data_IF_919464837769
#
_entry.id   IF_919464837769
#
_cell.length_a   1.000
_cell.length_b   1.000
_cell.length_c   1.000
_cell.angle_alpha   90.00
_cell.angle_beta   90.00
_cell.angle_gamma   90.00
#
_symmetry.space_group_name_H-M   'P 1'
#
loop_
_entity.id
_entity.type
_entity.pdbx_description
1 polymer ?
#
# COMPACT_ATOMS: atom_id res chain seq x y z
N UNK A 1 -27.81 12.33 -15.23
CA UNK A 1 -26.63 11.31 -14.87
C UNK A 1 -25.20 11.89 -14.55
N UNK A 2 -25.34 10.96 -13.01
CA UNK A 2 -23.88 12.03 -12.09
C UNK A 2 -23.00 11.41 -12.21
N UNK A 3 -21.64 12.11 -12.22
CA UNK A 3 -20.44 11.98 -12.58
C UNK A 3 -19.91 11.52 -11.60
N UNK A 4 -20.54 10.35 -10.45
CA UNK A 4 -20.07 10.22 -9.27
C UNK A 4 -19.18 8.75 -9.87
N UNK A 5 -17.72 9.24 -9.75
CA UNK A 5 -16.79 7.82 -9.99
C UNK A 5 -15.46 8.28 -10.27
N UNK A 6 -15.01 9.58 -10.77
CA UNK A 6 -13.55 9.28 -11.20
C UNK A 6 -12.34 10.08 -10.07
N UNK A 7 -13.24 9.82 -8.50
CA UNK A 7 -11.91 10.69 -7.73
C UNK A 7 -12.17 9.61 -6.08
N UNK A 8 -12.69 8.43 -6.39
CA UNK A 8 -12.59 7.67 -5.23
C UNK A 8 -11.85 6.41 -5.50
N UNK A 9 -10.94 6.48 -3.87
CA UNK A 9 -9.89 5.43 -4.26
C UNK A 9 -11.30 4.58 -3.34
N UNK A 10 -11.13 3.23 -3.80
CA UNK A 10 -11.20 2.01 -3.34
C UNK A 10 -10.63 1.44 -2.50
N UNK A 11 -11.13 0.94 -1.62
CA UNK A 11 -10.42 0.53 -0.43
C UNK A 11 -11.15 -1.21 -0.69
N UNK A 12 -10.14 -2.54 -0.44
CA UNK A 12 -10.64 -3.28 -0.01
C UNK A 12 -10.25 -4.16 1.30
N UNK A 13 -11.23 -4.27 1.86
CA UNK A 13 -10.94 -5.09 3.43
C UNK A 13 -11.21 -6.55 3.65
N UNK A 14 -10.24 -7.11 3.68
CA UNK A 14 -9.87 -8.86 3.97
C UNK A 14 -11.01 -9.06 5.26
N UNK A 15 -12.27 -9.63 5.20
CA UNK A 15 -13.39 -9.65 6.06
C UNK A 15 -14.30 -11.24 5.79
N UNK A 16 -14.10 -11.90 7.15
CA UNK A 16 -15.27 -12.95 7.09
C UNK A 16 -16.31 -12.85 6.36
N UNK A 17 -16.63 -13.71 5.45
CA UNK A 17 -17.73 -13.55 5.14
C UNK A 17 -19.38 -13.52 5.28
N UNK A 18 -19.61 -14.10 6.86
CA UNK A 18 -20.87 -14.68 7.41
C UNK A 18 -20.79 -13.36 8.01
N UNK A 19 -19.13 -12.95 8.76
CA UNK A 19 -19.31 -11.59 9.56
C UNK A 19 -20.01 -10.27 8.67
N UNK A 20 -19.26 -10.43 7.80
CA UNK A 20 -19.91 -9.27 6.46
C UNK A 20 -21.23 -9.57 6.36
N UNK A 21 -21.26 -10.34 6.10
CA UNK A 21 -23.00 -10.63 5.71
C UNK A 21 -24.24 -10.04 6.59
N UNK A 22 -23.69 -10.59 7.76
CA UNK A 22 -24.47 -9.96 9.78
C UNK A 22 -24.79 -8.71 8.99
N UNK A 23 -23.54 -7.92 9.18
CA UNK A 23 -22.99 -6.38 9.04
C UNK A 23 -24.09 -6.32 7.41
N UNK A 24 -23.99 -6.08 6.90
CA UNK A 24 -24.46 -5.70 5.85
C UNK A 24 -25.93 -5.56 5.93
N UNK A 25 -26.71 -6.90 6.23
CA UNK A 25 -28.28 -7.10 6.67
C UNK A 25 -28.24 -6.06 7.58
N UNK A 26 -27.46 -5.92 8.45
CA UNK A 26 -27.85 -5.11 10.00
C UNK A 26 -27.93 -3.46 9.13
N UNK A 27 -27.03 -3.28 8.64
CA UNK A 27 -27.16 -1.93 8.08
C UNK A 27 -28.37 -1.56 7.26
N UNK A 28 -28.88 -2.78 6.46
CA UNK A 28 -30.38 -2.36 5.57
C UNK A 28 -31.60 -2.63 5.96
N UNK A 29 -31.16 -3.43 7.30
CA UNK A 29 -32.58 -3.09 7.99
C UNK A 29 -32.39 -2.15 8.73
N UNK A 30 -31.24 -0.87 9.42
CA UNK A 30 -31.54 0.03 10.02
C UNK A 30 -31.54 1.45 8.76
N UNK A 31 -31.59 1.09 7.07
CA UNK A 31 -32.11 2.08 6.26
C UNK A 31 -30.91 2.63 6.16
N UNK A 32 -29.28 2.17 6.23
CA UNK A 32 -28.09 2.54 5.82
C UNK A 32 -27.86 1.59 5.38
N UNK A 33 -26.23 2.11 4.71
CA UNK A 33 -25.41 1.53 4.05
C UNK A 33 -24.05 1.17 4.53
N UNK A 34 -23.49 -0.34 4.30
CA UNK A 34 -22.04 -0.99 5.24
C UNK A 34 -21.17 0.31 4.68
N UNK A 35 -20.80 0.86 3.45
CA UNK A 35 -20.15 1.87 3.07
C UNK A 35 -19.96 3.18 3.97
N UNK A 36 -20.80 3.66 4.31
CA UNK A 36 -21.67 4.77 5.26
C UNK A 36 -21.33 4.50 6.10
N UNK A 37 -21.98 3.43 6.80
CA UNK A 37 -21.41 2.98 8.30
C UNK A 37 -20.00 3.34 8.34
N UNK A 38 -19.13 2.76 7.58
CA UNK A 38 -17.70 2.07 7.84
C UNK A 38 -17.14 3.47 7.92
N UNK A 39 -17.29 4.39 6.43
CA UNK A 39 -16.94 5.51 6.12
C UNK A 39 -17.05 6.23 7.67
N UNK A 40 -18.41 6.66 8.78
CA UNK A 40 -18.73 7.32 9.12
C UNK A 40 -17.83 6.65 10.34
N UNK A 41 -17.74 5.45 11.03
CA UNK A 41 -16.96 4.90 12.00
C UNK A 41 -15.83 4.97 12.05
N UNK A 42 -14.85 5.15 10.90
CA UNK A 42 -13.47 5.21 10.45
C UNK A 42 -13.21 6.69 10.56
N UNK A 43 -14.16 7.87 10.29
CA UNK A 43 -13.68 9.08 10.65
C UNK A 43 -13.81 9.46 12.22
N UNK A 44 -14.94 8.63 12.93
CA UNK A 44 -14.98 9.11 14.35
C UNK A 44 -14.10 8.56 14.73
N UNK A 45 -13.27 7.47 14.33
CA UNK A 45 -12.34 6.55 14.65
C UNK A 45 -10.42 7.33 14.91
N UNK A 46 -10.65 8.15 13.94
CA UNK A 46 -8.81 8.70 13.49
C UNK A 46 -9.50 10.09 14.17
N UNK A 47 -10.94 10.73 14.46
CA UNK A 47 -10.35 11.59 15.27
C UNK A 47 -10.78 12.02 16.36
N UNK A 48 -10.93 10.53 17.01
CA UNK A 48 -10.81 10.02 18.59
C UNK A 48 -12.45 11.11 19.23
N UNK A 49 -13.84 10.52 18.20
CA UNK A 49 -14.37 11.05 18.61
C UNK A 49 -16.01 9.92 18.48
N UNK A 50 -15.06 8.65 18.91
CA UNK A 50 -16.00 7.63 18.46
C UNK A 50 -17.32 7.24 19.90
N UNK A 51 -17.24 8.15 20.60
CA UNK A 51 -18.11 8.70 21.95
C UNK A 51 -19.55 9.14 21.45
N UNK A 52 -19.07 10.34 20.73
CA UNK A 52 -20.08 10.73 19.75
C UNK A 52 -21.12 9.80 19.02
N UNK A 53 -20.23 8.95 17.96
CA UNK A 53 -20.72 7.69 17.34
C UNK A 53 -21.67 7.08 18.07
N UNK A 54 -21.25 6.41 19.40
CA UNK A 54 -22.02 5.49 20.50
C UNK A 54 -23.16 6.00 20.30
N UNK A 55 -23.30 7.56 21.05
CA UNK A 55 -24.43 8.28 21.32
C UNK A 55 -25.34 8.48 19.72
N UNK A 56 -25.00 8.65 18.89
CA UNK A 56 -25.79 8.75 18.00
C UNK A 56 -26.28 6.95 17.09
N UNK A 57 -25.25 6.26 17.52
CA UNK A 57 -25.74 4.84 17.20
C UNK A 57 -27.05 4.31 18.51
N UNK A 58 -27.73 5.26 19.19
CA UNK A 58 -28.37 5.26 20.91
C UNK A 58 -27.33 4.00 21.57
N UNK A 59 -26.31 3.84 21.65
CA UNK A 59 -25.50 2.36 22.33
C UNK A 59 -25.03 3.12 23.42
N UNK A 60 -25.17 4.34 24.13
CA UNK A 60 -24.64 4.95 25.00
C UNK A 60 -25.80 5.59 25.42
N UNK A 61 -25.79 6.21 26.66
CA UNK A 61 -26.62 7.37 27.15
C UNK A 61 -25.45 8.00 28.00
N UNK A 62 -25.53 9.14 28.19
CA UNK A 62 -24.67 10.10 28.26
C UNK A 62 -23.74 10.02 29.30
N UNK A 63 -23.97 9.46 30.68
CA UNK A 63 -23.07 9.08 31.61
C UNK A 63 -22.03 8.14 31.31
N UNK A 64 -21.91 7.59 30.37
CA UNK A 64 -20.92 6.61 30.45
C UNK A 64 -19.79 7.04 28.92
N UNK A 65 -19.74 8.40 29.13
CA UNK A 65 -18.90 8.39 27.75
C UNK A 65 -17.37 8.07 27.73
N UNK A 66 -16.88 7.72 28.78
CA UNK A 66 -15.69 7.28 28.83
C UNK A 66 -15.71 5.55 28.05
N UNK A 67 -16.50 4.87 28.19
CA UNK A 67 -16.71 3.61 28.06
C UNK A 67 -16.51 3.04 26.45
N UNK A 68 -16.60 3.47 25.41
CA UNK A 68 -17.03 3.21 24.32
C UNK A 68 -15.74 3.05 23.47
N UNK A 69 -15.34 4.37 23.65
CA UNK A 69 -13.64 4.05 23.01
C UNK A 69 -12.97 3.25 23.47
N UNK A 70 -12.75 2.91 25.22
CA UNK A 70 -11.72 2.00 25.48
C UNK A 70 -12.47 0.41 25.18
N UNK A 71 -13.91 0.80 25.49
CA UNK A 71 -14.13 -0.86 24.84
C UNK A 71 -14.00 -1.49 23.22
N UNK A 72 -14.13 -0.23 22.86
CA UNK A 72 -13.76 -0.58 20.65
C UNK A 72 -12.05 -0.80 20.66
N UNK A 73 -11.45 -0.20 21.78
CA UNK A 73 -9.88 -0.78 21.55
C UNK A 73 -9.86 -1.89 22.21
N UNK A 74 -10.17 -1.76 23.26
CA UNK A 74 -9.74 -3.70 23.71
C UNK A 74 -10.55 -4.38 22.97
N UNK A 75 -11.57 -4.35 22.21
CA UNK A 75 -12.15 -5.76 21.15
C UNK A 75 -11.21 -5.32 20.48
N UNK A 76 -10.21 -4.09 19.51
CA UNK A 76 -9.68 -4.34 18.61
C UNK A 76 -8.41 -4.97 18.96
N UNK A 77 -7.67 -4.54 20.04
CA UNK A 77 -6.88 -5.43 20.46
C UNK A 77 -7.07 -6.46 20.87
N UNK A 78 -8.04 -7.52 21.42
CA UNK A 78 -8.25 -8.89 21.59
C UNK A 78 -8.02 -9.58 20.31
N UNK A 79 -8.84 -8.74 19.09
CA UNK A 79 -8.98 -9.37 17.97
C UNK A 79 -8.07 -9.65 17.28
N UNK A 80 -6.73 -8.41 17.42
CA UNK A 80 -5.47 -8.30 17.25
C UNK A 80 -5.11 -9.54 17.82
N UNK A 81 -4.69 -9.62 18.78
CA UNK A 81 -4.26 -10.59 19.37
C UNK A 81 -4.70 -12.39 19.57
N UNK A 82 -5.46 -12.71 18.91
CA UNK A 82 -5.98 -13.56 18.76
C UNK A 82 -5.99 -13.63 17.46
N UNK A 83 -5.67 -13.07 16.26
CA UNK A 83 -5.82 -13.30 15.23
C UNK A 83 -4.62 -12.61 14.57
N UNK A 84 -3.50 -12.25 15.04
CA UNK A 84 -2.44 -11.52 14.19
C UNK A 84 -1.21 -12.62 14.24
N UNK A 85 -1.23 -13.60 15.15
CA UNK A 85 -0.33 -15.22 14.81
C UNK A 85 -1.15 -15.67 13.47
N UNK A 86 -2.72 -15.70 12.66
CA UNK A 86 -3.17 -16.21 11.68
C UNK A 86 -2.50 -15.16 10.86
N UNK A 87 -2.89 -13.89 10.70
CA UNK A 87 -2.36 -12.61 10.00
C UNK A 87 -0.59 -12.31 9.61
N UNK A 88 -0.29 -12.53 10.43
CA UNK A 88 0.96 -12.52 10.51
C UNK A 88 1.61 -14.08 8.95
N UNK A 89 1.41 -15.03 9.63
CA UNK A 89 1.52 -16.12 9.00
C UNK A 89 0.59 -15.94 7.73
N UNK A 90 -0.22 -15.87 7.40
CA UNK A 90 -0.90 -15.66 6.08
C UNK A 90 -0.28 -14.40 5.55
N UNK A 91 -0.06 -13.23 5.68
CA UNK A 91 1.06 -12.61 5.22
C UNK A 91 2.74 -12.74 5.19
N UNK A 92 2.77 -13.99 5.63
CA UNK A 92 4.90 -14.16 5.35
C UNK A 92 4.37 -15.49 4.55
N UNK A 93 3.15 -15.80 4.48
CA UNK A 93 3.13 -16.85 3.22
C UNK A 93 2.55 -16.62 1.60
N UNK A 94 1.72 -15.12 2.03
CA UNK A 94 1.95 -14.50 1.10
C UNK A 94 2.67 -13.66 0.50
N UNK A 95 3.49 -13.32 1.12
CA UNK A 95 5.18 -13.20 0.73
C UNK A 95 6.01 -14.15 0.29
N UNK A 96 6.13 -15.21 0.75
CA UNK A 96 7.16 -16.20 0.53
C UNK A 96 5.93 -17.18 -0.79
N UNK A 97 4.36 -17.07 -1.12
CA UNK A 97 4.29 -17.52 -2.64
C UNK A 97 4.36 -16.25 -3.54
N UNK A 98 4.98 -15.56 -3.14
CA UNK A 98 4.90 -14.06 -4.23
C UNK A 98 6.19 -14.61 -4.75
N UNK A 99 7.15 -15.26 -4.08
CA UNK A 99 8.45 -15.60 -4.91
C UNK A 99 8.38 -17.08 -5.50
N UNK A 100 7.68 -17.71 -5.54
CA UNK A 100 7.82 -18.99 -5.71
C UNK A 100 6.65 -19.02 -6.68
N UNK A 101 6.82 -18.47 -8.04
CA UNK A 101 6.57 -19.15 -9.36
C UNK A 101 6.73 -18.28 -10.74
N UNK A 102 7.87 -17.70 -11.13
CA UNK A 102 7.71 -17.76 -12.79
C UNK A 102 9.64 -18.06 -13.10
N UNK A 103 9.57 -19.39 -13.18
CA UNK A 103 10.56 -20.16 -14.09
C UNK A 103 9.84 -20.01 -15.08
N UNK A 104 9.63 -19.42 -16.37
CA UNK A 104 9.95 -19.58 -17.84
C UNK A 104 10.40 -18.71 -18.60
N UNK A 105 11.46 -19.02 -18.75
CA UNK A 105 12.72 -17.98 -19.44
C UNK A 105 11.94 -18.11 -21.03
N UNK A 106 11.25 -16.12 -20.78
CA UNK A 106 11.48 -16.00 -22.18
C UNK A 106 12.68 -15.15 -22.48
N UNK A 107 13.92 -15.43 -23.26
CA UNK A 107 14.59 -14.51 -23.60
C UNK A 107 14.53 -13.02 -24.03
N UNK A 108 13.51 -12.17 -23.58
CA UNK A 108 12.86 -10.83 -23.58
C UNK A 108 13.59 -9.37 -24.45
N UNK A 109 13.71 -9.61 -25.31
CA UNK A 109 14.40 -8.15 -25.88
C UNK A 109 14.55 -7.32 -24.86
N UNK A 110 15.88 -6.33 -24.46
CA UNK A 110 16.36 -5.07 -23.67
C UNK A 110 15.66 -4.50 -23.70
N UNK A 111 14.41 -4.36 -22.46
CA UNK A 111 13.56 -2.95 -22.89
C UNK A 111 14.16 -1.50 -22.90
N UNK A 112 13.26 -0.73 -24.04
CA UNK A 112 14.08 0.31 -24.24
C UNK A 112 14.23 1.25 -23.28
N UNK A 113 13.87 1.22 -21.88
CA UNK A 113 13.13 2.09 -20.90
C UNK A 113 13.75 1.38 -19.52
N UNK A 114 14.59 1.65 -18.56
CA UNK A 114 14.89 0.74 -17.23
C UNK A 114 14.36 1.78 -16.29
N UNK A 115 13.86 1.49 -15.21
CA UNK A 115 13.60 1.54 -13.76
C UNK A 115 15.08 0.82 -13.09
N UNK A 116 15.31 1.99 -11.94
CA UNK A 116 16.21 1.03 -11.22
C UNK A 116 16.09 0.09 -10.18
N UNK A 117 14.63 -0.25 -10.16
CA UNK A 117 14.38 -1.35 -9.27
C UNK A 117 14.41 -2.42 -10.23
N UNK A 118 14.00 -2.21 -11.57
CA UNK A 118 14.14 -3.31 -12.97
C UNK A 118 15.49 -3.73 -13.06
N UNK A 119 16.34 -2.91 -13.32
CA UNK A 119 17.86 -3.02 -13.42
C UNK A 119 18.67 -3.79 -12.64
N UNK A 120 18.58 -3.18 -11.11
CA UNK A 120 18.89 -4.32 -9.81
C UNK A 120 18.04 -5.83 -10.29
N UNK A 121 17.20 -5.72 -10.72
CA UNK A 121 16.61 -7.10 -10.50
C UNK A 121 17.50 -7.73 -11.75
N UNK A 122 17.47 -7.00 -12.64
CA UNK A 122 17.92 -7.84 -13.63
C UNK A 122 19.76 -8.15 -13.61
N UNK A 123 20.04 -7.50 -12.97
CA UNK A 123 22.02 -7.64 -12.56
C UNK A 123 21.68 -9.05 -11.40
N UNK A 124 20.41 -9.09 -10.83
CA UNK A 124 20.65 -9.95 -9.55
C UNK A 124 20.75 -9.37 -8.38
N UNK A 125 20.38 -8.02 -8.21
CA UNK A 125 21.26 -7.34 -6.88
C UNK A 125 19.67 -6.63 -6.25
N UNK A 126 19.76 -7.59 -4.66
CA UNK A 126 18.80 -6.86 -3.97
C UNK A 126 19.19 -5.67 -3.64
N UNK A 127 17.98 -4.57 -3.33
CA UNK A 127 18.23 -3.12 -3.19
C UNK A 127 17.28 -2.92 -2.56
N UNK A 128 17.67 -2.15 -1.31
CA UNK A 128 16.71 -1.66 0.15
C UNK A 128 16.45 -0.63 -0.70
N UNK A 129 15.35 0.08 0.26
CA UNK A 129 14.56 1.62 -0.24
C UNK A 129 15.41 2.95 -0.13
N UNK A 130 16.37 2.75 1.10
CA UNK A 130 17.33 3.58 0.93
C UNK A 130 17.88 3.59 0.06
N UNK A 131 18.86 2.40 -0.52
CA UNK A 131 19.71 2.39 -1.37
C UNK A 131 18.77 2.64 -2.74
N UNK A 132 17.36 2.41 -3.46
CA UNK A 132 17.13 3.50 -4.89
C UNK A 132 16.76 4.88 -4.46
N UNK A 133 16.88 5.12 -3.16
CA UNK A 133 16.82 6.91 -3.05
C UNK A 133 18.20 7.33 -3.77
N UNK A 134 19.31 6.41 -3.00
CA UNK A 134 20.50 7.11 -3.09
C UNK A 134 21.27 6.64 -4.69
N UNK A 135 20.66 5.55 -4.99
CA UNK A 135 21.10 5.05 -6.83
C UNK A 135 20.72 6.19 -7.47
N UNK A 136 18.85 6.60 -7.18
CA UNK A 136 18.20 7.66 -8.14
C UNK A 136 18.68 9.32 -7.53
N UNK A 137 19.59 9.27 -6.94
CA UNK A 137 20.03 10.45 -7.07
C UNK A 137 21.41 10.49 -7.61
N UNK A 138 22.63 9.39 -7.56
CA UNK A 138 23.42 9.14 -8.06
C UNK A 138 23.05 9.07 -9.36
N UNK A 139 22.00 7.88 -10.06
CA UNK A 139 22.13 7.91 -11.43
C UNK A 139 21.39 9.59 -12.20
N UNK A 140 20.84 10.32 -11.17
CA UNK A 140 20.29 11.42 -11.61
C UNK A 140 21.35 12.64 -12.09
N UNK A 141 22.24 12.48 -10.83
CA UNK A 141 23.30 13.82 -11.53
C UNK A 141 24.11 12.75 -12.17
N UNK A 142 24.20 11.74 -12.71
CA UNK A 142 25.20 11.38 -13.73
C UNK A 142 24.65 11.60 -15.24
N UNK A 143 23.27 11.91 -15.04
CA UNK A 143 22.60 11.50 -16.12
C UNK A 143 22.54 13.45 -16.33
N UNK A 144 22.26 14.05 -15.50
CA UNK A 144 22.43 15.73 -15.70
C UNK A 144 23.24 16.16 -16.48
N UNK A 145 24.57 15.27 -15.90
CA UNK A 145 26.41 15.80 -16.36
C UNK A 145 26.45 15.48 -17.85
N UNK A 146 25.24 14.41 -18.13
CA UNK A 146 25.67 13.51 -19.79
C UNK A 146 24.71 14.64 -20.76
N UNK A 147 23.68 14.73 -20.35
CA UNK A 147 22.61 15.36 -21.14
C UNK A 147 21.77 16.54 -21.20
N UNK A 148 22.56 17.27 -19.65
CA UNK A 148 21.96 19.00 -18.80
C UNK A 148 20.84 18.89 -18.21
N UNK A 149 19.36 17.65 -18.52
CA UNK A 149 18.70 17.73 -18.42
C UNK A 149 18.11 16.31 -17.37
N UNK A 150 17.13 16.00 -16.20
CA UNK A 150 17.14 15.08 -15.47
C UNK A 150 16.09 14.19 -16.50
N UNK A 151 16.38 12.93 -16.19
CA UNK A 151 15.45 11.74 -16.72
C UNK A 151 14.01 12.06 -16.65
N UNK A 152 13.11 11.02 -17.65
CA UNK A 152 12.17 11.48 -17.79
C UNK A 152 11.00 11.16 -16.40
N UNK A 153 10.01 11.40 -15.98
CA UNK A 153 9.49 10.77 -15.51
C UNK A 153 8.13 9.89 -15.37
N UNK A 154 7.93 8.71 -15.41
CA UNK A 154 7.02 7.68 -15.96
C UNK A 154 6.22 7.02 -14.82
N UNK A 155 5.14 6.69 -14.63
CA UNK A 155 4.34 5.85 -13.62
C UNK A 155 5.12 4.61 -13.70
N UNK A 156 5.23 3.89 -12.82
CA UNK A 156 5.69 2.60 -12.07
C UNK A 156 4.87 2.58 -11.54
N UNK A 157 3.98 1.36 -11.09
CA UNK A 157 3.74 0.75 -10.30
C UNK A 157 2.69 1.70 -9.17
N UNK A 158 2.21 2.87 -9.61
CA UNK A 158 1.40 3.58 -9.08
C UNK A 158 2.11 4.87 -8.79
N UNK A 159 3.38 4.72 -8.82
CA UNK A 159 4.24 5.97 -8.18
C UNK A 159 5.21 6.59 -9.53
N UNK A 160 5.34 8.37 -9.58
CA UNK A 160 6.55 8.45 -10.45
C UNK A 160 7.87 8.21 -10.35
N UNK A 161 8.17 7.54 -11.26
CA UNK A 161 9.87 7.40 -11.10
C UNK A 161 10.79 7.59 -12.26
N UNK A 162 11.44 7.71 -12.24
CA UNK A 162 13.13 8.39 -12.90
C UNK A 162 12.96 7.09 -14.35
N UNK A 163 13.23 7.31 -15.65
CA UNK A 163 12.98 6.18 -16.19
C UNK A 163 14.50 6.49 -17.39
N UNK A 164 15.34 5.38 -17.96
CA UNK A 164 16.19 5.53 -18.11
C UNK A 164 16.63 5.17 -19.84
N UNK A 165 16.79 5.95 -20.66
CA UNK A 165 17.10 4.58 -21.85
C UNK A 165 18.24 3.89 -21.94
N UNK A 166 17.81 2.96 -22.60
CA UNK A 166 18.79 1.64 -22.82
C UNK A 166 19.95 2.09 -23.23
N UNK A 167 20.44 3.59 -24.00
CA UNK A 167 21.80 4.41 -23.98
C UNK A 167 22.47 4.38 -22.82
N UNK A 168 21.42 4.73 -21.92
CA UNK A 168 22.02 5.54 -20.26
C UNK A 168 22.40 4.25 -19.40
N UNK A 169 21.69 3.02 -19.61
CA UNK A 169 22.10 2.12 -19.04
C UNK A 169 23.57 1.72 -18.17
N UNK A 170 24.77 2.40 -18.73
CA UNK A 170 25.68 2.33 -18.03
C UNK A 170 25.71 3.22 -16.70
N UNK A 171 25.14 4.38 -16.41
CA UNK A 171 24.82 5.70 -16.39
C UNK A 171 23.82 4.83 -14.66
N UNK A 172 22.98 3.87 -14.34
CA UNK A 172 22.22 2.91 -13.97
C UNK A 172 23.28 1.73 -13.16
N UNK A 173 23.90 1.18 -13.58
CA UNK A 173 24.84 0.08 -13.41
C UNK A 173 25.82 0.79 -12.44
N UNK A 174 26.36 1.73 -13.07
CA UNK A 174 27.59 2.42 -12.17
C UNK A 174 27.30 3.14 -10.96
N UNK A 175 26.02 3.37 -10.77
CA UNK A 175 25.15 3.74 -9.57
C UNK A 175 24.77 3.23 -8.96
N UNK A 176 24.03 1.94 -9.27
CA UNK A 176 23.86 0.38 -8.29
C UNK A 176 24.97 0.27 -7.77
N UNK A 177 26.43 -0.03 -8.20
CA UNK A 177 27.30 -0.85 -8.22
C UNK A 177 27.60 -0.14 -6.89
N UNK A 178 28.28 1.58 -7.06
CA UNK A 178 28.62 2.43 -5.98
C UNK A 178 27.86 2.37 -4.96
N UNK A 179 26.20 2.12 -4.84
CA UNK A 179 26.16 2.42 -3.76
C UNK A 179 25.37 0.60 -3.03
N UNK A 180 25.42 -0.36 -3.85
CA UNK A 180 25.81 -1.54 -3.56
C UNK A 180 27.41 -1.84 -2.62
N UNK A 181 28.62 -1.04 -2.98
CA UNK A 181 29.41 -1.36 -2.36
C UNK A 181 30.67 -2.43 -3.20
N UNK A 182 30.00 -2.74 -4.58
CA UNK A 182 30.97 -3.48 -5.65
C UNK A 182 31.81 -2.22 -6.20
#
# INVERSE_FOLDING_TARGET
MSNTGRSKRLASFNCDSQLWEKFRQHCQENGTTATAVLTKFISHYLNGDLDKLAIDLGKATSRGLGDWEERVKALVDEYLQQRLADYLDEYNASQNNGRRERKSKTVKKEPECWFIKERAKYLGIEITANQIIHIELFANDAFKQRHGTLPKRQLFKGSQAFVYPKDNVDILDAAIKKVVGE
#
